data_IF_593845515403
#
_entry.id   IF_593845515403
#
_cell.length_a   1.000
_cell.length_b   1.000
_cell.length_c   1.000
_cell.angle_alpha   90.00
_cell.angle_beta   90.00
_cell.angle_gamma   90.00
#
_symmetry.space_group_name_H-M   'P 1'
#
loop_
_entity.id
_entity.type
_entity.pdbx_description
1 polymer ?
#
# COMPACT_ATOMS: atom_id res chain seq x y z
N UNK A 1 18.86 -19.75 -24.29
CA UNK A 1 17.47 -19.12 -24.44
C UNK A 1 16.52 -19.22 -22.74
N UNK A 2 17.25 -19.59 -21.84
CA UNK A 2 16.47 -19.68 -20.53
C UNK A 2 16.69 -18.25 -19.78
N UNK A 3 17.90 -17.93 -19.81
CA UNK A 3 18.10 -16.54 -19.10
C UNK A 3 17.42 -14.92 -19.45
N UNK A 4 17.03 -15.22 -20.50
CA UNK A 4 16.20 -14.34 -21.69
C UNK A 4 14.80 -13.98 -20.32
N UNK A 5 14.26 -14.82 -20.39
CA UNK A 5 12.86 -15.19 -19.94
C UNK A 5 12.93 -15.06 -18.34
N UNK A 6 14.23 -15.07 -17.70
CA UNK A 6 13.94 -15.05 -16.47
C UNK A 6 14.34 -13.42 -15.98
N UNK A 7 14.76 -12.87 -16.77
CA UNK A 7 15.09 -11.41 -16.31
C UNK A 7 14.45 -10.48 -16.74
N UNK A 8 13.07 -10.51 -17.97
CA UNK A 8 11.95 -10.15 -18.47
C UNK A 8 11.34 -10.39 -17.26
N UNK A 9 10.52 -11.76 -16.74
CA UNK A 9 9.78 -11.75 -16.09
C UNK A 9 10.20 -11.01 -13.65
N UNK A 10 11.81 -10.84 -14.03
CA UNK A 10 12.21 -10.33 -12.84
C UNK A 10 11.81 -8.82 -13.13
N UNK A 11 12.24 -7.95 -14.26
CA UNK A 11 12.30 -6.83 -14.51
C UNK A 11 10.49 -6.20 -14.13
N UNK A 12 9.17 -7.13 -15.28
CA UNK A 12 7.96 -7.18 -14.41
C UNK A 12 7.98 -7.03 -13.12
N UNK A 13 8.36 -8.15 -12.48
CA UNK A 13 7.80 -7.95 -10.58
C UNK A 13 8.06 -6.83 -10.01
N UNK A 14 9.51 -6.50 -10.54
CA UNK A 14 10.10 -5.43 -10.19
C UNK A 14 9.18 -4.04 -10.49
N UNK A 15 9.09 -4.40 -11.74
CA UNK A 15 8.53 -2.69 -12.18
C UNK A 15 6.67 -2.89 -11.17
N UNK A 16 5.88 -3.73 -11.32
CA UNK A 16 4.33 -3.99 -10.66
C UNK A 16 4.63 -3.25 -9.19
N UNK A 17 5.67 -4.10 -8.52
CA UNK A 17 6.39 -3.65 -6.78
C UNK A 17 6.60 -2.02 -6.92
N UNK A 18 6.47 -1.31 -7.70
CA UNK A 18 7.03 -0.21 -7.68
C UNK A 18 6.14 0.94 -7.84
N UNK A 19 5.01 0.13 -8.86
CA UNK A 19 4.37 1.06 -9.29
C UNK A 19 3.09 0.95 -8.32
N UNK A 20 2.90 -0.33 -7.70
CA UNK A 20 2.15 -0.59 -6.14
C UNK A 20 2.05 0.34 -5.71
N UNK A 21 3.95 0.57 -5.16
CA UNK A 21 4.30 1.37 -3.88
C UNK A 21 3.91 2.59 -4.17
N UNK A 22 4.25 3.45 -5.28
CA UNK A 22 3.97 4.89 -5.34
C UNK A 22 2.44 5.00 -5.34
N UNK A 23 1.61 4.33 -5.68
CA UNK A 23 -0.57 4.66 -5.74
C UNK A 23 -0.39 4.72 -3.95
N UNK A 24 0.17 3.59 -3.23
CA UNK A 24 -0.43 3.41 -2.11
C UNK A 24 0.37 4.36 -1.18
N UNK A 25 1.66 4.80 -1.56
CA UNK A 25 2.59 5.70 -0.81
C UNK A 25 1.28 7.02 -0.95
N UNK A 26 1.13 7.69 -2.14
CA UNK A 26 0.15 8.74 -2.78
C UNK A 26 -1.34 8.78 -1.76
N UNK A 27 -1.85 7.47 -1.72
CA UNK A 27 -3.11 7.23 -0.89
C UNK A 27 -3.04 7.89 0.29
N UNK A 28 -1.98 6.71 0.68
CA UNK A 28 -1.93 6.80 2.67
C UNK A 28 -1.48 8.85 2.63
N UNK A 29 -0.54 8.98 1.96
CA UNK A 29 -0.12 10.23 2.31
C UNK A 29 -0.82 11.70 1.98
N UNK A 30 -2.37 11.11 1.05
CA UNK A 30 -3.32 12.51 1.03
C UNK A 30 -4.16 12.19 1.54
N UNK A 31 -4.08 10.65 2.53
CA UNK A 31 -5.21 10.40 3.60
C UNK A 31 -4.44 10.97 4.88
N UNK A 32 -3.33 10.82 5.04
CA UNK A 32 -2.59 11.67 5.99
C UNK A 32 -3.61 10.96 7.41
N UNK A 33 -3.35 9.47 7.50
CA UNK A 33 -4.59 8.73 8.21
C UNK A 33 -4.07 9.37 10.22
N UNK A 34 -2.92 9.81 10.66
CA UNK A 34 -3.24 10.12 12.21
C UNK A 34 -2.35 11.92 12.03
N UNK A 35 -3.01 12.24 10.68
CA UNK A 35 -1.98 14.01 10.74
C UNK A 35 -0.56 13.98 11.25
N UNK A 36 0.38 13.27 10.58
CA UNK A 36 1.64 13.34 10.79
C UNK A 36 2.56 14.95 9.70
N UNK A 37 1.94 14.21 8.53
CA UNK A 37 2.21 14.94 7.40
C UNK A 37 1.72 16.55 7.31
N UNK A 38 0.35 17.04 7.57
CA UNK A 38 -0.24 17.75 8.19
C UNK A 38 0.71 18.84 9.14
N UNK A 39 1.04 18.07 10.40
CA UNK A 39 1.83 18.55 11.25
C UNK A 39 3.79 18.37 11.42
N UNK A 40 4.07 18.42 9.93
CA UNK A 40 4.84 18.96 9.31
C UNK A 40 5.92 17.30 9.27
N UNK A 41 5.85 16.67 9.45
CA UNK A 41 6.70 15.38 9.04
C UNK A 41 7.31 15.10 7.96
N UNK A 42 8.03 14.41 7.29
CA UNK A 42 8.36 14.12 6.45
C UNK A 42 7.33 13.07 5.82
N UNK A 43 7.62 13.64 3.89
CA UNK A 43 6.79 12.61 3.31
C UNK A 43 6.68 10.94 3.20
N UNK A 44 8.01 10.26 3.83
CA UNK A 44 8.45 9.15 3.85
C UNK A 44 7.65 8.60 5.18
N UNK A 45 7.62 9.05 6.48
CA UNK A 45 7.13 8.87 7.64
C UNK A 45 6.16 7.46 7.30
N UNK A 46 5.39 7.74 6.59
CA UNK A 46 4.30 6.05 6.16
C UNK A 46 5.13 5.28 5.60
N UNK A 47 6.51 4.98 5.17
CA UNK A 47 7.19 4.17 4.59
C UNK A 47 7.10 2.82 5.02
N UNK A 48 7.27 2.50 6.79
CA UNK A 48 7.25 1.20 7.30
C UNK A 48 5.73 0.33 7.13
N UNK A 49 4.38 1.58 7.24
CA UNK A 49 3.51 0.56 7.05
C UNK A 49 2.44 0.50 5.77
N UNK A 50 3.45 1.17 4.85
CA UNK A 50 2.92 1.20 3.65
C UNK A 50 4.02 -0.11 2.87
N UNK A 51 5.08 -0.60 3.35
CA UNK A 51 6.32 -1.68 2.65
C UNK A 51 5.22 -3.09 3.34
N UNK A 52 4.59 -2.93 5.01
CA UNK A 52 3.55 -4.14 5.15
C UNK A 52 2.61 -4.60 4.59
N UNK A 53 1.76 -3.07 4.53
CA UNK A 53 0.62 -3.25 3.22
C UNK A 53 1.02 -4.07 2.19
N UNK A 54 1.84 -3.63 1.10
CA UNK A 54 2.73 -4.13 -0.03
C UNK A 54 3.21 -5.65 0.21
N UNK A 55 3.54 -5.96 1.17
CA UNK A 55 4.17 -7.31 1.59
C UNK A 55 2.80 -8.30 2.10
N UNK A 56 1.86 -7.93 2.48
CA UNK A 56 0.85 -8.63 3.24
C UNK A 56 -0.65 -8.89 1.75
N UNK A 57 -0.33 -7.88 1.10
CA UNK A 57 -1.54 -7.58 -0.44
C UNK A 57 -0.65 -8.85 -1.26
N UNK A 58 -1.95 -9.65 -2.00
CA UNK A 58 -1.77 -10.81 -3.05
C UNK A 58 -2.50 -10.58 -4.14
N UNK A 59 -2.26 -11.09 -4.88
CA UNK A 59 -3.30 -11.35 -6.33
C UNK A 59 -4.54 -11.95 -5.49
N UNK A 60 -5.21 -11.47 -5.75
CA UNK A 60 -6.95 -11.67 -4.70
C UNK A 60 -7.34 -11.12 -3.81
N UNK A 61 -6.44 -10.46 -3.26
CA UNK A 61 -6.64 -9.63 -2.01
C UNK A 61 -8.47 -8.62 -2.25
N UNK A 62 -9.30 -9.04 -1.39
CA UNK A 62 -10.80 -7.98 -1.15
C UNK A 62 -10.34 -6.80 -0.52
N UNK A 63 -11.08 -5.84 -0.97
CA UNK A 63 -11.08 -4.49 0.14
C UNK A 63 -11.36 -4.81 1.75
N UNK A 64 -12.31 -5.73 1.93
CA UNK A 64 -12.25 -6.03 3.22
C UNK A 64 -11.29 -6.65 4.17
N UNK A 65 -10.34 -7.23 3.05
CA UNK A 65 -9.17 -7.45 3.34
C UNK A 65 -7.99 -6.98 3.45
N UNK A 66 -7.23 -6.01 2.22
CA UNK A 66 -7.24 -4.57 2.41
C UNK A 66 -7.13 -4.35 3.50
N UNK A 67 -8.42 -3.64 3.49
CA UNK A 67 -9.01 -2.76 4.94
C UNK A 67 -8.53 -3.33 6.19
N UNK A 68 -8.12 -4.61 6.23
CA UNK A 68 -7.68 -5.07 7.54
C UNK A 68 -6.25 -4.93 7.40
N UNK A 69 -5.48 -5.48 6.56
CA UNK A 69 -3.90 -5.16 6.11
C UNK A 69 -4.00 -3.64 6.62
N UNK A 70 -4.42 -2.55 6.44
CA UNK A 70 -4.13 -1.13 6.51
C UNK A 70 -4.10 -1.24 7.68
N UNK A 71 -5.25 -1.51 8.79
CA UNK A 71 -5.64 -1.24 10.02
C UNK A 71 -5.10 -2.04 10.79
N UNK A 72 -4.42 -2.96 10.89
CA UNK A 72 -3.25 -4.05 11.12
C UNK A 72 -1.69 -3.32 11.22
N UNK A 73 -1.80 -2.88 10.21
CA UNK A 73 -0.30 -2.43 9.80
C UNK A 73 -0.12 -1.13 10.86
N UNK A 74 -0.60 -0.32 11.04
CA UNK A 74 -0.86 0.95 11.89
C UNK A 74 -0.90 0.92 13.14
N UNK A 75 -1.66 -0.50 13.44
CA UNK A 75 -1.52 -0.70 14.34
C UNK A 75 -1.00 -1.13 15.35
N UNK A 76 0.00 -2.23 14.48
CA UNK A 76 1.42 -3.06 14.90
C UNK A 76 2.88 -2.30 14.87
N UNK A 77 2.70 -1.12 13.78
CA UNK A 77 3.94 -0.63 13.62
C UNK A 77 3.71 1.04 14.47
N UNK A 78 2.69 1.44 15.04
CA UNK A 78 2.62 2.88 15.75
C UNK A 78 1.58 2.69 16.76
N UNK A 79 0.70 1.44 17.29
CA UNK A 79 -0.03 1.16 17.98
C UNK A 79 -1.07 2.29 18.11
N UNK A 80 -1.57 2.32 17.11
CA UNK A 80 -2.95 3.19 16.72
C UNK A 80 -4.39 2.24 16.41
N UNK A 81 -4.96 2.72 16.80
CA UNK A 81 -6.43 1.81 16.27
C UNK A 81 -6.83 2.93 15.41
N UNK A 82 -7.28 3.07 14.18
CA UNK A 82 -7.58 3.87 12.88
C UNK A 82 -8.76 3.54 13.10
N UNK A 83 -9.66 4.24 12.16
CA UNK A 83 -11.33 3.95 11.88
C UNK A 83 -11.03 2.79 10.82
N UNK A 84 -11.78 2.45 11.29
CA UNK A 84 -12.29 0.83 10.59
C UNK A 84 -13.07 1.03 9.16
N UNK A 85 -14.40 2.35 9.14
CA UNK A 85 -14.85 2.89 8.07
C UNK A 85 -13.78 3.21 6.94
N UNK A 86 -12.75 4.11 7.30
CA UNK A 86 -11.83 4.87 6.74
C UNK A 86 -10.65 3.74 5.89
N UNK A 87 -10.49 2.86 6.76
CA UNK A 87 -9.36 1.85 6.06
C UNK A 87 -9.99 1.18 5.43
N UNK A 88 -11.39 1.02 5.42
CA UNK A 88 -12.24 0.61 3.90
C UNK A 88 -12.37 1.13 3.15
N UNK A 89 -12.78 2.55 3.10
CA UNK A 89 -12.85 3.80 2.15
C UNK A 89 -11.24 3.80 1.15
N UNK A 90 -10.49 3.85 1.99
CA UNK A 90 -8.96 4.01 1.42
C UNK A 90 -8.75 2.91 0.44
N UNK A 91 -8.86 1.44 1.33
CA UNK A 91 -8.84 0.04 0.58
C UNK A 91 -9.32 0.07 -1.05
N UNK A 92 -10.76 0.83 -0.73
CA UNK A 92 -11.23 0.48 -1.97
C UNK A 92 -10.55 1.58 -2.99
N UNK A 93 -9.89 2.78 -2.60
CA UNK A 93 -9.13 3.64 -3.32
C UNK A 93 -7.81 2.75 -4.16
N UNK A 94 -7.10 2.31 -3.04
CA UNK A 94 -5.94 1.85 -3.29
C UNK A 94 -6.01 0.15 -4.57
N UNK A 95 -7.38 -0.67 -3.95
CA UNK A 95 -7.52 -1.54 -5.16
C UNK A 95 -8.02 -1.02 -6.11
N UNK A 96 -9.00 0.24 -6.70
CA UNK A 96 -9.24 0.75 -7.49
C UNK A 96 -7.94 1.60 -8.55
N UNK A 97 -7.49 1.94 -7.88
CA UNK A 97 -5.80 2.78 -8.53
C UNK A 97 -5.01 1.47 -8.92
N UNK A 98 -5.02 0.23 -8.26
CA UNK A 98 -3.92 -0.50 -8.60
C UNK A 98 -4.80 -1.65 -9.83
N UNK A 99 -6.22 -1.79 -10.25
CA UNK A 99 -7.07 -2.14 -11.31
C UNK A 99 -6.54 -1.46 -12.18
N UNK A 100 -6.87 -0.20 -11.90
CA UNK A 100 -6.66 0.81 -13.65
C UNK A 100 -5.12 1.08 -14.23
N UNK A 101 -4.11 0.35 -13.39
CA UNK A 101 -2.22 0.86 -13.44
C UNK A 101 -2.23 -0.87 -14.41
N UNK A 102 -2.63 -1.72 -14.29
CA UNK A 102 -2.72 -3.21 -15.07
C UNK A 102 -2.67 -3.27 -16.52
#
# INVERSE_FOLDING_TARGET
MQEHHVNYKRKVIQWRYIVQREIITQIINDWDPIGLLDSGAPIDEYDLEIEEILLNMNTGTDDIELANIIYKSFKDKMGLSLNKLACLKYAMEISGAIQLSQ
#
